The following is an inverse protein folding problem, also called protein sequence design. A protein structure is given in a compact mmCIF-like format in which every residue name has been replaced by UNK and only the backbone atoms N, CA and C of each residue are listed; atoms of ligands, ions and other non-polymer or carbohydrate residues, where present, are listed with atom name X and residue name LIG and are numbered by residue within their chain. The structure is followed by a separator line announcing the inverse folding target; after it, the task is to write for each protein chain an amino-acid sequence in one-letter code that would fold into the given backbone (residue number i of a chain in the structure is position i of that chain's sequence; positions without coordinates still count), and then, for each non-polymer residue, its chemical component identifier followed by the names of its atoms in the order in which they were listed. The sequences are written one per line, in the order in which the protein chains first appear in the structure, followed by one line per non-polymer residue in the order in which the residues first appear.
data_IF_850433638389
#
_entry.id   IF_850433638389
#
_cell.length_a   1.000
_cell.length_b   1.000
_cell.length_c   1.000
_cell.angle_alpha   90.00
_cell.angle_beta   90.00
_cell.angle_gamma   90.00
#
_symmetry.space_group_name_H-M   'P 1'
#
loop_
_entity.id
_entity.type
_entity.pdbx_description
1 polymer ?
#
# COMPACT_ATOMS: atom_id res chain seq x y z
N UNK A 1 1.80 10.75 7.06
CA UNK A 1 1.59 11.80 5.67
C UNK A 1 1.85 12.64 6.09
N UNK A 2 1.92 13.56 7.54
CA UNK A 2 1.90 14.79 7.64
C UNK A 2 3.38 15.39 6.75
N UNK A 3 4.51 14.99 6.53
CA UNK A 3 5.68 15.51 6.12
C UNK A 3 5.26 15.90 4.45
N UNK A 4 4.85 14.63 3.73
CA UNK A 4 4.74 14.31 2.36
C UNK A 4 3.02 15.32 1.89
N UNK A 5 2.24 15.32 3.06
CA UNK A 5 1.19 16.47 2.68
C UNK A 5 1.50 17.99 2.72
N UNK A 6 2.50 17.62 3.49
CA UNK A 6 2.85 19.49 3.60
C UNK A 6 4.18 19.83 2.80
N UNK A 7 4.72 18.77 1.90
CA UNK A 7 5.53 18.88 1.16
C UNK A 7 4.69 19.11 -0.39
N UNK A 8 3.71 18.46 -0.73
CA UNK A 8 2.65 18.33 -2.05
C UNK A 8 1.36 18.17 -1.91
N UNK A 9 1.22 19.83 -1.24
CA UNK A 9 -0.45 19.92 -0.79
C UNK A 9 -1.49 20.34 -1.86
N UNK A 10 -0.97 19.53 -3.20
CA UNK A 10 -1.97 19.18 -4.01
C UNK A 10 -1.95 17.88 -4.82
N UNK A 11 -0.88 17.06 -4.34
CA UNK A 11 -0.98 15.68 -4.45
C UNK A 11 -1.88 14.81 -3.53
N UNK A 12 -2.86 14.06 -4.20
CA UNK A 12 -3.52 12.72 -3.97
C UNK A 12 -2.76 11.53 -3.30
N UNK A 13 -2.85 10.69 -2.62
CA UNK A 13 -2.23 9.91 -2.07
C UNK A 13 -2.99 8.65 -1.62
N UNK A 14 -2.17 7.53 -2.07
CA UNK A 14 -2.80 6.29 -1.92
C UNK A 14 -1.56 5.48 -0.47
N UNK A 15 -2.22 5.53 0.33
CA UNK A 15 -1.78 4.67 1.65
C UNK A 15 -2.28 3.31 1.54
N UNK A 16 -1.74 1.90 1.11
CA UNK A 16 -1.73 1.11 1.33
C UNK A 16 -0.87 -0.25 1.22
N UNK A 17 -1.08 -1.32 1.82
CA UNK A 17 -0.06 -2.32 2.07
C UNK A 17 -0.17 -3.65 2.42
N UNK A 18 0.36 -4.65 2.79
CA UNK A 18 0.02 -5.90 2.90
C UNK A 18 0.19 -6.47 4.61
N UNK A 19 0.58 -5.67 5.73
CA UNK A 19 0.52 -5.85 7.00
C UNK A 19 -0.55 -5.81 7.22
N UNK A 20 -1.03 -6.82 7.46
CA UNK A 20 -1.75 -7.24 7.82
C UNK A 20 -2.31 -8.50 9.41
N UNK A 21 -2.37 -8.55 10.09
CA UNK A 21 -2.82 -10.06 11.11
C UNK A 21 -1.75 -10.77 11.06
N UNK A 22 -1.16 -11.05 12.12
CA UNK A 22 0.35 -11.96 12.04
C UNK A 22 1.57 -11.27 10.78
N UNK A 23 1.22 -10.66 9.86
CA UNK A 23 2.15 -10.70 8.82
C UNK A 23 3.68 -10.14 10.03
N UNK A 24 3.38 -9.79 10.90
CA UNK A 24 4.34 -9.59 11.93
C UNK A 24 5.83 -8.39 11.56
N UNK A 25 5.82 -7.48 10.75
CA UNK A 25 6.82 -6.50 10.08
C UNK A 25 7.67 -6.14 11.58
N UNK A 26 8.63 -6.28 11.50
CA UNK A 26 9.86 -6.38 12.45
C UNK A 26 9.78 -7.32 13.45
N UNK A 27 9.15 -8.78 13.03
CA UNK A 27 9.05 -9.30 14.47
C UNK A 27 9.49 -10.89 14.13
N UNK A 28 9.77 -11.92 14.46
CA UNK A 28 10.36 -13.35 14.32
C UNK A 28 8.82 -13.82 12.96
N UNK A 29 9.58 -14.95 12.41
CA UNK A 29 8.33 -14.86 11.18
C UNK A 29 7.80 -14.17 10.33
N UNK A 30 8.19 -12.97 9.95
CA UNK A 30 7.68 -12.04 9.41
C UNK A 30 7.31 -12.46 7.42
N UNK A 31 6.56 -12.05 7.23
CA UNK A 31 5.75 -12.72 6.04
C UNK A 31 4.94 -11.83 5.21
N UNK A 32 4.90 -12.48 3.59
CA UNK A 32 4.21 -11.55 2.94
C UNK A 32 2.94 -12.97 2.56
N UNK A 33 2.07 -12.36 2.35
CA UNK A 33 0.76 -13.24 2.55
C UNK A 33 0.64 -13.08 0.69
N UNK A 34 0.88 -14.14 0.13
CA UNK A 34 1.27 -13.82 -1.40
C UNK A 34 0.08 -13.79 -2.08
N UNK A 35 -1.28 -14.31 -1.78
CA UNK A 35 -2.31 -13.87 -2.65
C UNK A 35 -3.19 -12.75 -2.42
N UNK A 36 -2.85 -11.87 -0.97
CA UNK A 36 -3.20 -10.81 -1.27
C UNK A 36 -2.62 -9.97 -1.54
N UNK A 37 -1.56 -10.36 -1.62
CA UNK A 37 -0.24 -9.20 -1.79
C UNK A 37 -0.79 -8.90 -3.90
N UNK A 38 -1.18 -10.21 -4.50
CA UNK A 38 -1.64 -10.26 -5.99
C UNK A 38 -3.10 -9.45 -6.24
N UNK A 39 -3.77 -9.44 -5.02
CA UNK A 39 -4.72 -8.63 -5.39
C UNK A 39 -4.83 -7.17 -5.01
N UNK A 40 -3.89 -6.76 -4.06
CA UNK A 40 -3.47 -5.21 -4.00
C UNK A 40 -2.84 -4.71 -5.13
N UNK A 41 -2.21 -5.53 -5.75
CA UNK A 41 -1.19 -4.97 -7.13
C UNK A 41 -2.01 -4.68 -8.15
N UNK A 42 -3.13 -6.01 -8.38
CA UNK A 42 -4.12 -5.64 -9.30
C UNK A 42 -5.00 -4.39 -9.08
N UNK A 43 -5.52 -4.10 -7.60
CA UNK A 43 -5.78 -3.03 -7.28
C UNK A 43 -5.47 -1.67 -7.79
N UNK A 44 -4.22 -1.63 -7.23
CA UNK A 44 -3.16 -0.29 -7.43
C UNK A 44 -3.06 -0.24 -9.25
N UNK A 45 -2.74 -1.01 -9.66
CA UNK A 45 -2.61 -0.89 -11.33
C UNK A 45 -3.77 -0.59 -12.07
N UNK A 46 -4.88 -1.19 -11.37
CA UNK A 46 -6.83 -0.85 -11.81
C UNK A 46 -6.58 1.05 -11.75
N UNK A 47 -6.08 1.37 -10.40
CA UNK A 47 -6.33 3.03 -10.18
C UNK A 47 -5.60 3.66 -11.20
N UNK A 48 -3.93 3.21 -11.43
CA UNK A 48 -3.50 3.61 -12.36
C UNK A 48 -3.97 4.20 -13.69
N UNK A 49 -4.56 2.63 -14.42
CA UNK A 49 -5.42 2.35 -15.10
C UNK A 49 -6.17 3.58 -15.78
N UNK A 50 -6.96 3.63 -14.86
CA UNK A 50 -8.16 4.83 -14.61
C UNK A 50 -7.65 6.01 -14.31
N UNK A 51 -6.74 6.38 -13.88
CA UNK A 51 -6.04 8.02 -13.92
C UNK A 51 -6.68 8.70 -15.00
N UNK A 52 -7.17 9.67 -15.11
CA UNK A 52 -7.34 10.06 -16.13
C UNK A 52 -6.77 11.72 -17.11
#
# INVERSE_FOLDING_TARGET
MSMLSKGFPKAQMMVCGVLGPKSNAHGPNEFLQVPYAKKLTAAVAEVIARLP
#
